data_IF_245475790231
#
_entry.id   IF_245475790231
#
_cell.length_a   1.000
_cell.length_b   1.000
_cell.length_c   1.000
_cell.angle_alpha   90.00
_cell.angle_beta   90.00
_cell.angle_gamma   90.00
#
_symmetry.space_group_name_H-M   'P 1'
#
loop_
_entity.id
_entity.type
_entity.pdbx_description
1 polymer ?
#
# COMPACT_ATOMS: atom_id res chain seq x y z
N UNK A 1 -7.42 15.84 -15.78
CA UNK A 1 -7.10 16.84 -17.25
C UNK A 1 -7.47 18.36 -16.89
N UNK A 2 -8.99 18.45 -16.51
CA UNK A 2 -9.44 19.95 -15.91
C UNK A 2 -9.49 19.67 -14.93
N UNK A 3 -8.78 19.15 -13.27
CA UNK A 3 -8.31 19.62 -12.17
C UNK A 3 -7.17 19.66 -12.15
N UNK A 4 -6.27 19.23 -13.35
CA UNK A 4 -4.78 19.31 -13.95
C UNK A 4 -4.86 21.05 -13.91
N UNK A 5 -5.60 21.21 -14.77
CA UNK A 5 -5.51 22.49 -15.87
C UNK A 5 -5.48 23.45 -14.59
N UNK A 6 -6.69 23.41 -13.80
CA UNK A 6 -6.75 24.42 -12.95
C UNK A 6 -6.00 24.63 -11.93
N UNK A 7 -5.84 23.67 -11.34
CA UNK A 7 -4.46 23.39 -10.24
C UNK A 7 -3.29 24.35 -10.41
N UNK A 8 -2.78 24.47 -12.04
CA UNK A 8 -1.70 24.67 -12.55
C UNK A 8 -1.82 26.07 -13.09
N UNK A 9 -3.53 26.83 -13.26
CA UNK A 9 -3.78 28.23 -13.33
C UNK A 9 -4.11 28.74 -11.70
N UNK A 10 -4.08 27.94 -10.64
CA UNK A 10 -3.95 28.57 -9.18
C UNK A 10 -2.38 28.82 -9.16
N UNK A 11 -1.27 28.14 -9.52
CA UNK A 11 -0.45 28.17 -9.23
C UNK A 11 0.17 29.74 -9.88
N UNK A 12 -0.19 29.51 -11.00
CA UNK A 12 -0.04 30.86 -11.63
C UNK A 12 -0.69 32.66 -11.67
N UNK A 13 -1.35 32.31 -10.57
CA UNK A 13 -2.24 33.38 -9.89
C UNK A 13 -1.56 33.57 -8.66
N UNK A 14 -1.75 32.68 -7.87
CA UNK A 14 -0.19 32.68 -7.07
C UNK A 14 0.66 33.45 -6.77
N UNK A 15 1.82 32.74 -7.96
CA UNK A 15 2.89 33.67 -8.12
C UNK A 15 2.43 34.94 -8.69
N UNK A 16 1.72 35.63 -9.57
CA UNK A 16 1.19 37.13 -9.65
C UNK A 16 0.95 37.41 -9.09
N UNK A 17 0.62 37.37 -7.99
CA UNK A 17 -0.11 37.95 -6.66
C UNK A 17 1.44 37.80 -6.10
N UNK A 18 2.07 36.83 -6.03
CA UNK A 18 3.40 37.35 -5.02
C UNK A 18 4.24 38.45 -5.20
N UNK A 19 4.42 37.89 -7.18
CA UNK A 19 5.01 39.48 -7.66
C UNK A 19 4.94 40.65 -7.00
N UNK A 20 3.57 41.00 -7.42
CA UNK A 20 2.67 42.14 -7.07
C UNK A 20 3.17 42.60 -6.00
N UNK A 21 2.55 42.19 -4.88
CA UNK A 21 2.77 42.41 -3.79
C UNK A 21 4.39 42.79 -3.45
N UNK A 22 5.25 41.86 -4.01
CA UNK A 22 6.52 41.72 -3.68
C UNK A 22 7.16 42.98 -4.56
N UNK A 23 6.37 44.08 -5.08
CA UNK A 23 6.69 45.11 -6.41
C UNK A 23 6.21 46.57 -5.27
N UNK A 24 4.69 46.22 -4.60
CA UNK A 24 4.37 47.12 -4.10
C UNK A 24 5.06 47.22 -2.72
N UNK A 25 5.32 46.26 -1.95
CA UNK A 25 5.97 46.56 -0.76
C UNK A 25 7.78 47.33 -0.89
N UNK A 26 8.06 46.86 -2.48
CA UNK A 26 9.24 47.75 -2.68
C UNK A 26 9.36 49.00 -3.00
N UNK A 27 8.19 49.69 -3.01
CA UNK A 27 7.32 51.23 -4.19
C UNK A 27 7.20 51.76 -2.79
N UNK A 28 6.43 51.28 -1.89
CA UNK A 28 6.10 51.78 -0.39
C UNK A 28 7.15 51.53 0.88
N UNK A 29 7.87 50.90 0.46
CA UNK A 29 9.41 50.57 1.39
C UNK A 29 8.37 50.26 3.02
N UNK A 30 7.55 49.09 2.82
CA UNK A 30 6.83 48.59 3.83
C UNK A 30 7.42 47.39 4.22
N UNK A 31 8.33 47.19 5.65
CA UNK A 31 8.82 45.68 6.19
C UNK A 31 7.80 45.18 6.40
N UNK A 32 6.65 45.80 6.61
CA UNK A 32 5.35 45.07 7.59
C UNK A 32 5.03 43.59 6.07
N UNK A 33 4.98 43.73 5.06
CA UNK A 33 4.51 42.81 4.04
C UNK A 33 5.55 41.53 3.91
N UNK A 34 6.71 41.55 4.17
CA UNK A 34 7.95 40.64 4.43
C UNK A 34 7.19 39.32 4.70
N UNK A 35 6.70 39.11 6.45
CA UNK A 35 6.04 38.22 6.68
C UNK A 35 4.65 37.55 5.94
N UNK A 36 4.06 37.95 5.14
CA UNK A 36 2.74 37.91 4.66
C UNK A 36 3.47 37.46 3.33
N UNK A 37 4.35 37.95 2.79
CA UNK A 37 4.31 37.41 1.34
C UNK A 37 5.58 35.91 1.72
N UNK A 38 6.00 35.99 2.77
CA UNK A 38 6.78 34.82 3.47
C UNK A 38 5.86 33.57 3.54
N UNK A 39 5.05 33.64 4.13
CA UNK A 39 3.49 32.60 4.41
C UNK A 39 2.53 32.69 2.73
N UNK A 40 2.94 33.39 1.88
CA UNK A 40 2.24 32.86 0.91
C UNK A 40 3.61 31.96 -0.27
N UNK A 41 4.89 32.29 -0.04
CA UNK A 41 5.62 31.37 -0.34
C UNK A 41 5.94 29.88 0.17
N UNK A 42 5.58 30.04 1.30
CA UNK A 42 5.61 28.85 2.11
C UNK A 42 4.37 28.20 1.56
N UNK A 43 3.43 28.32 0.99
CA UNK A 43 2.02 27.72 0.64
C UNK A 43 2.05 27.38 -0.36
N UNK A 44 2.66 28.20 -1.47
CA UNK A 44 3.28 27.93 -3.23
C UNK A 44 3.77 27.05 -2.90
N UNK A 45 4.81 27.08 -2.24
CA UNK A 45 5.99 25.39 -1.98
C UNK A 45 5.30 24.22 -1.86
N UNK A 46 4.48 24.17 -0.91
CA UNK A 46 3.59 23.29 -0.69
C UNK A 46 2.78 22.93 -2.08
N UNK A 47 2.17 23.84 -2.73
CA UNK A 47 1.23 23.21 -3.66
C UNK A 47 2.38 22.61 -4.87
N UNK A 48 3.10 23.69 -5.26
CA UNK A 48 4.35 23.44 -5.93
C UNK A 48 4.96 21.86 -5.93
N UNK A 49 5.22 21.56 -4.65
CA UNK A 49 5.97 20.06 -4.16
C UNK A 49 4.66 19.11 -4.66
N UNK A 50 3.64 19.16 -4.78
CA UNK A 50 2.19 18.27 -4.64
C UNK A 50 2.07 17.94 -5.89
N UNK A 51 1.91 19.30 -6.64
CA UNK A 51 1.67 19.09 -8.13
C UNK A 51 3.21 18.84 -8.51
N UNK A 52 4.31 18.84 -8.37
CA UNK A 52 5.76 18.15 -8.68
C UNK A 52 5.62 16.58 -8.90
N UNK A 53 5.23 16.10 -7.56
CA UNK A 53 5.14 15.01 -7.16
C UNK A 53 4.50 13.95 -8.35
N UNK A 54 2.81 14.81 -8.51
CA UNK A 54 1.57 14.29 -9.32
C UNK A 54 2.60 13.60 -11.00
N UNK A 55 2.89 14.64 -11.18
CA UNK A 55 3.42 14.86 -12.71
C UNK A 55 4.79 14.07 -12.65
N UNK A 56 5.64 13.39 -11.43
CA UNK A 56 6.09 12.22 -11.88
C UNK A 56 6.08 10.79 -11.88
N UNK A 57 4.92 11.08 -10.98
CA UNK A 57 3.46 9.79 -11.59
C UNK A 57 3.25 9.48 -13.13
N UNK A 58 3.95 9.45 -13.84
CA UNK A 58 3.89 8.71 -15.31
C UNK A 58 3.64 7.79 -16.31
N UNK A 59 4.10 6.72 -14.82
CA UNK A 59 4.21 5.19 -15.16
C UNK A 59 2.89 4.55 -15.90
N UNK A 60 2.88 3.65 -16.45
CA UNK A 60 1.59 2.99 -17.29
C UNK A 60 0.47 2.63 -16.22
N UNK A 61 0.86 2.20 -14.64
CA UNK A 61 0.22 1.58 -13.85
C UNK A 61 0.24 2.57 -12.21
N UNK A 62 0.64 3.74 -13.16
CA UNK A 62 0.75 4.82 -11.54
C UNK A 62 -0.39 5.51 -11.05
N UNK A 63 -1.65 5.61 -12.12
CA UNK A 63 -2.86 6.17 -12.17
C UNK A 63 -3.68 5.07 -11.16
N UNK A 64 -3.66 3.64 -11.23
CA UNK A 64 -3.85 2.36 -10.57
C UNK A 64 -4.01 2.65 -8.90
N UNK A 65 -5.00 1.71 -8.50
CA UNK A 65 -4.97 1.45 -6.72
C UNK A 65 -3.89 0.81 -6.73
N UNK A 66 -3.61 0.29 -5.88
CA UNK A 66 -2.50 -0.56 -5.08
C UNK A 66 -2.57 -1.53 -4.01
N UNK A 67 -2.26 -2.84 -4.13
CA UNK A 67 -2.31 -4.01 -3.39
C UNK A 67 -1.24 -3.93 -2.96
N UNK A 68 -1.40 -4.02 -1.50
CA UNK A 68 -0.07 -4.16 -0.29
C UNK A 68 -0.24 -5.72 0.28
N UNK A 69 0.84 -6.01 0.45
CA UNK A 69 0.99 -7.40 1.21
C UNK A 69 2.13 -7.15 2.03
N UNK A 70 2.05 -7.21 3.26
CA UNK A 70 3.13 -7.22 4.16
C UNK A 70 3.44 -8.72 4.80
N UNK A 71 4.21 -9.36 4.55
CA UNK A 71 4.70 -10.70 5.80
C UNK A 71 5.81 -10.25 6.95
N UNK A 72 5.72 -10.78 7.65
CA UNK A 72 6.35 -10.73 9.15
C UNK A 72 7.43 -11.81 8.83
N UNK A 73 8.68 -11.12 8.54
CA UNK A 73 10.20 -12.23 8.43
C UNK A 73 10.41 -12.43 9.75
N UNK A 74 11.96 -12.61 9.47
CA UNK A 74 13.02 -13.11 10.63
C UNK A 74 12.61 -11.99 11.54
N UNK A 75 12.37 -12.58 12.82
CA UNK A 75 12.41 -11.63 14.21
C UNK A 75 11.24 -12.48 14.94
N UNK A 76 10.24 -13.07 14.88
CA UNK A 76 9.25 -13.88 15.72
C UNK A 76 8.07 -12.77 16.03
N UNK A 77 7.72 -12.81 16.89
CA UNK A 77 7.02 -11.72 17.62
C UNK A 77 7.26 -10.69 17.62
N UNK A 78 8.59 -10.27 17.21
CA UNK A 78 9.03 -8.58 17.03
C UNK A 78 8.34 -8.36 15.98
N UNK A 79 8.71 -9.43 14.83
CA UNK A 79 8.46 -9.05 13.33
C UNK A 79 7.01 -8.73 13.19
N UNK A 80 6.40 -9.62 13.95
CA UNK A 80 4.62 -9.83 13.95
C UNK A 80 4.74 -8.40 14.28
N UNK A 81 4.88 -7.56 15.67
CA UNK A 81 4.52 -6.30 15.92
C UNK A 81 4.91 -5.24 14.93
N UNK A 82 6.32 -5.52 14.23
CA UNK A 82 6.62 -4.64 12.91
C UNK A 82 5.58 -4.57 12.00
N UNK A 83 5.22 -5.53 11.59
CA UNK A 83 4.09 -5.67 10.96
C UNK A 83 3.06 -5.11 11.09
N UNK A 84 2.41 -4.83 12.06
CA UNK A 84 1.37 -4.42 13.10
C UNK A 84 1.53 -2.72 12.91
N UNK A 85 2.90 -2.39 13.17
CA UNK A 85 3.17 -0.98 13.10
C UNK A 85 2.84 -0.33 12.17
N UNK A 86 3.19 -0.81 10.52
CA UNK A 86 3.56 -0.84 9.08
C UNK A 86 2.53 -0.65 9.10
N UNK A 87 1.32 -1.99 9.04
CA UNK A 87 0.23 -1.64 8.73
C UNK A 87 -0.48 -0.09 9.21
N UNK A 88 -0.63 -0.27 10.29
CA UNK A 88 -0.90 1.20 10.93
C UNK A 88 -0.39 2.45 10.33
N UNK A 89 0.77 2.56 10.11
CA UNK A 89 1.32 3.53 9.69
C UNK A 89 0.39 4.12 7.77
N UNK A 90 0.79 2.58 6.86
CA UNK A 90 -0.05 2.85 5.94
C UNK A 90 -1.40 3.44 5.88
N UNK A 91 -2.08 2.50 6.73
CA UNK A 91 -3.38 3.39 6.89
C UNK A 91 -3.88 4.53 7.38
N UNK A 92 -2.86 5.04 8.50
CA UNK A 92 -3.14 6.62 8.56
C UNK A 92 -2.59 7.09 7.21
N UNK A 93 -1.45 6.84 6.37
CA UNK A 93 -1.04 7.50 5.36
C UNK A 93 -2.40 7.53 4.23
N UNK A 94 -2.97 6.22 4.11
CA UNK A 94 -4.16 6.55 3.51
C UNK A 94 -5.08 7.53 3.86
N UNK A 95 -5.39 7.54 5.08
CA UNK A 95 -6.57 8.61 5.68
C UNK A 95 -6.36 9.68 5.58
N UNK A 96 -4.71 9.95 5.98
CA UNK A 96 -4.37 11.57 5.54
C UNK A 96 -4.52 12.04 3.99
N UNK A 97 -4.70 11.12 3.35
CA UNK A 97 -4.40 11.78 1.49
C UNK A 97 -5.80 11.24 0.83
N UNK A 98 -6.71 10.63 1.68
CA UNK A 98 -8.29 10.81 1.74
C UNK A 98 -8.54 9.52 0.70
N UNK A 99 -7.82 8.61 0.78
CA UNK A 99 -7.63 7.30 0.07
C UNK A 99 -8.53 6.15 1.09
N UNK A 100 -9.69 5.54 0.75
CA UNK A 100 -9.98 3.90 1.16
C UNK A 100 -8.88 2.96 1.25
N UNK A 101 -9.13 2.24 2.70
CA UNK A 101 -8.30 1.37 2.47
C UNK A 101 -9.30 -0.21 2.95
N UNK A 102 -9.28 -1.06 2.14
CA UNK A 102 -10.08 -2.54 1.91
C UNK A 102 -8.96 -3.41 2.70
N UNK A 103 -9.33 -4.62 3.68
CA UNK A 103 -8.36 -5.71 3.97
C UNK A 103 -8.87 -6.64 3.16
N UNK A 104 -7.98 -7.84 2.35
CA UNK A 104 -8.45 -8.35 1.59
C UNK A 104 -8.11 -9.70 2.08
N UNK A 105 -6.77 -9.88 2.90
CA UNK A 105 -6.52 -10.57 3.87
C UNK A 105 -5.65 -10.23 4.79
N UNK A 106 -6.09 -11.46 5.95
CA UNK A 106 -5.22 -11.10 7.39
C UNK A 106 -5.24 -12.17 8.05
N UNK A 107 -3.89 -12.19 8.63
CA UNK A 107 -3.59 -13.17 9.77
C UNK A 107 -2.64 -12.69 10.90
N UNK A 108 -3.24 -13.33 11.70
CA UNK A 108 -2.79 -12.58 13.40
C UNK A 108 -1.24 -13.30 13.19
N UNK A 109 -0.29 -12.78 13.83
CA UNK A 109 0.77 -13.70 14.94
C UNK A 109 0.41 -14.70 16.17
N UNK A 110 0.98 -14.97 16.28
CA UNK A 110 0.70 -16.38 17.44
C UNK A 110 0.60 -15.70 19.14
N UNK A 111 1.15 -14.53 19.11
CA UNK A 111 1.05 -14.24 20.41
C UNK A 111 1.05 -12.70 20.43
N UNK A 112 1.43 -11.90 19.19
CA UNK A 112 1.20 -10.55 19.60
C UNK A 112 1.26 -10.11 17.38
N UNK A 113 1.01 -8.94 17.16
CA UNK A 113 1.29 -8.48 15.92
C UNK A 113 0.37 -8.91 14.59
N UNK A 114 0.65 -9.04 13.85
CA UNK A 114 0.54 -9.83 12.34
C UNK A 114 1.41 -10.19 11.59
N UNK A 115 1.05 -11.58 11.04
CA UNK A 115 2.14 -12.29 10.49
C UNK A 115 2.14 -12.04 9.31
N UNK A 116 1.12 -11.70 8.75
CA UNK A 116 0.56 -11.30 7.17
C UNK A 116 -0.88 -10.65 7.02
N UNK A 117 -0.47 -9.37 6.15
CA UNK A 117 -1.87 -8.75 5.80
C UNK A 117 -1.41 -8.21 4.01
N UNK A 118 -3.21 -8.53 3.36
CA UNK A 118 -2.74 -7.97 2.50
C UNK A 118 -4.26 -7.17 2.29
N UNK A 119 -3.88 -5.41 1.43
CA UNK A 119 -4.58 -4.58 1.51
C UNK A 119 -4.87 -3.95 0.35
N UNK A 120 -6.00 -3.41 0.19
CA UNK A 120 -6.31 -2.72 -0.99
C UNK A 120 -6.52 -1.05 -0.71
N UNK A 121 -5.41 -0.23 -1.10
CA UNK A 121 -5.50 1.41 -1.15
C UNK A 121 -6.25 1.78 -2.23
N UNK A 122 -7.36 2.39 -1.98
CA UNK A 122 -8.29 3.07 -3.39
C UNK A 122 -8.12 4.30 -3.30
N UNK A 123 -7.45 5.16 -4.23
CA UNK A 123 -7.53 6.58 -4.43
C UNK A 123 -6.63 6.51 -6.06
N UNK A 124 -6.61 8.04 -6.23
CA UNK A 124 -5.97 8.17 -7.72
C UNK A 124 -4.21 8.44 -7.17
N UNK A 125 -3.53 7.80 -8.28
CA UNK A 125 -2.79 7.05 -8.24
C UNK A 125 -1.78 6.44 -7.30
N UNK A 126 -2.28 6.05 -6.10
CA UNK A 126 -2.05 5.18 -5.27
C UNK A 126 -1.05 4.35 -5.09
N UNK A 127 -1.25 3.24 -6.31
CA UNK A 127 0.00 2.66 -6.99
C UNK A 127 1.42 3.16 -7.27
N UNK A 128 1.33 4.75 -7.91
CA UNK A 128 2.20 5.39 -8.23
C UNK A 128 3.28 5.95 -7.01
N UNK A 129 2.54 6.56 -5.72
CA UNK A 129 2.76 6.57 -4.59
C UNK A 129 3.51 5.54 -3.55
N UNK A 130 2.93 4.14 -3.70
CA UNK A 130 3.57 3.07 -3.14
C UNK A 130 4.23 2.43 -3.95
N UNK A 131 4.67 2.25 -4.91
CA UNK A 131 5.24 1.08 -6.02
C UNK A 131 6.57 1.34 -5.05
N UNK A 132 7.19 2.40 -4.71
CA UNK A 132 8.30 2.69 -3.91
C UNK A 132 8.68 2.20 -2.46
N UNK A 133 7.79 1.68 -2.22
CA UNK A 133 8.08 1.03 -0.79
C UNK A 133 8.06 -0.34 -0.79
N UNK A 134 8.14 -0.72 -2.32
CA UNK A 134 8.07 -2.16 -2.18
C UNK A 134 9.68 -2.50 -2.12
N UNK A 135 9.79 -3.77 -1.45
CA UNK A 135 10.94 -4.62 -0.37
C UNK A 135 10.84 -4.41 1.19
N UNK A 136 11.87 -4.79 1.55
CA UNK A 136 12.31 -5.14 3.09
C UNK A 136 11.96 -4.26 3.97
N UNK A 137 11.62 -3.87 5.00
CA UNK A 137 11.69 -3.08 5.84
C UNK A 137 12.22 -3.69 7.52
N UNK A 138 13.59 -3.08 7.51
CA UNK A 138 13.72 -3.07 9.00
C UNK A 138 13.60 -2.27 10.01
N UNK A 139 13.48 -3.11 11.48
CA UNK A 139 13.09 -2.79 12.55
C UNK A 139 14.75 -2.79 13.66
N UNK A 140 14.97 -1.80 14.13
CA UNK A 140 15.92 -2.21 15.49
C UNK A 140 15.32 -1.22 16.33
N UNK A 141 15.19 -1.81 17.40
CA UNK A 141 14.99 -0.92 18.81
C UNK A 141 14.67 -1.95 19.81
N UNK A 142 14.73 -1.63 21.15
CA UNK A 142 15.09 -2.26 22.41
C UNK A 142 13.54 -3.00 22.26
N UNK A 143 13.63 -4.48 22.19
CA UNK A 143 12.36 -5.41 22.15
C UNK A 143 12.00 -4.90 23.73
N UNK A 144 10.25 -4.61 23.32
CA UNK A 144 9.01 -4.83 24.41
C UNK A 144 8.94 -5.82 25.34
N UNK A 145 9.39 -6.82 24.23
CA UNK A 145 8.93 -8.72 24.58
C UNK A 145 9.94 -9.43 25.05
N UNK A 146 11.18 -8.81 25.22
CA UNK A 146 12.17 -8.97 25.49
C UNK A 146 12.46 -8.27 27.39
N UNK A 147 12.05 -8.98 28.08
CA UNK A 147 12.52 -8.81 29.90
C UNK A 147 13.94 -8.53 29.67
N UNK A 148 15.06 -8.60 29.13
CA UNK A 148 16.29 -8.58 29.36
C UNK A 148 16.79 -7.08 28.39
N UNK A 149 16.28 -6.29 27.97
CA UNK A 149 15.72 -5.05 27.29
C UNK A 149 16.94 -4.93 25.95
N UNK A 150 17.48 -6.19 25.42
CA UNK A 150 18.32 -6.45 24.39
C UNK A 150 17.79 -5.69 23.24
N UNK A 151 18.72 -4.81 22.15
CA UNK A 151 18.27 -4.39 20.96
C UNK A 151 18.17 -5.40 20.25
N UNK A 152 16.99 -5.64 19.25
CA UNK A 152 16.69 -6.39 18.24
C UNK A 152 16.53 -6.22 17.08
N UNK A 153 16.68 -6.93 16.53
CA UNK A 153 16.28 -6.38 14.65
C UNK A 153 15.56 -7.32 13.76
N UNK A 154 14.44 -6.89 13.49
CA UNK A 154 13.20 -7.36 12.79
C UNK A 154 12.91 -6.82 11.25
N UNK A 155 12.52 -8.18 10.47
CA UNK A 155 12.32 -7.76 9.17
C UNK A 155 10.49 -8.05 8.47
N UNK A 156 10.35 -7.31 7.71
CA UNK A 156 9.16 -7.37 7.18
C UNK A 156 9.20 -7.14 5.88
N UNK A 157 8.73 -7.71 5.23
CA UNK A 157 9.05 -7.74 3.36
C UNK A 157 7.56 -6.85 3.43
N UNK A 158 7.36 -6.11 2.29
CA UNK A 158 6.59 -5.50 1.43
C UNK A 158 6.40 -5.74 0.19
N UNK A 159 5.54 -6.39 -0.29
CA UNK A 159 5.20 -6.18 -1.60
C UNK A 159 3.96 -5.59 -2.34
N UNK A 160 4.57 -4.79 -3.49
CA UNK A 160 3.16 -3.62 -3.91
C UNK A 160 2.68 -4.16 -5.45
N UNK A 161 1.60 -4.24 -5.40
CA UNK A 161 0.95 -4.36 -6.79
C UNK A 161 -0.14 -3.63 -7.47
N UNK A 162 -0.08 -3.19 -8.65
CA UNK A 162 -0.76 -2.28 -9.05
C UNK A 162 -2.32 -3.26 -9.34
N UNK A 163 -3.59 -2.49 -8.68
CA UNK A 163 -5.14 -3.64 -9.48
C UNK A 163 -5.08 -3.20 -10.40
N UNK A 164 -4.42 -4.30 -11.52
CA UNK A 164 -5.37 -3.98 -12.88
C UNK A 164 -6.52 -4.34 -13.09
N UNK A 165 -7.61 -3.73 -13.25
CA UNK A 165 -8.94 -4.07 -13.38
C UNK A 165 -9.35 -3.88 -15.00
N UNK A 166 -8.15 -3.92 -15.84
CA UNK A 166 -8.26 -5.17 -17.15
C UNK A 166 -8.35 -6.16 -17.38
N UNK A 167 -9.88 -6.33 -17.99
CA UNK A 167 -10.22 -7.75 -18.39
C UNK A 167 -9.38 -7.90 -19.47
N UNK A 168 -7.92 -8.56 -18.98
CA UNK A 168 -7.03 -9.87 -19.87
C UNK A 168 -8.12 -11.23 -20.09
N UNK A 169 -8.08 -10.87 -21.30
CA UNK A 169 -9.02 -12.35 -21.91
C UNK A 169 -8.03 -13.60 -21.97
N UNK A 170 -7.58 -13.75 -20.39
CA UNK A 170 -6.24 -15.21 -20.23
C UNK A 170 -7.40 -16.23 -20.57
N UNK A 171 -7.22 -16.76 -21.81
CA UNK A 171 -7.92 -18.41 -22.15
C UNK A 171 -6.74 -19.20 -21.08
N UNK A 172 -7.60 -19.57 -19.80
CA UNK A 172 -6.77 -20.97 -19.01
C UNK A 172 -7.31 -22.56 -19.71
N UNK A 173 -6.29 -23.09 -19.76
CA UNK A 173 -6.77 -24.03 -20.26
C UNK A 173 -7.00 -25.84 -19.66
N UNK A 174 -7.72 -26.17 -18.94
CA UNK A 174 -8.04 -27.11 -18.16
C UNK A 174 -6.36 -28.34 -18.11
N UNK A 175 -6.49 -28.58 -19.63
CA UNK A 175 -4.71 -29.50 -19.36
C UNK A 175 -3.63 -28.59 -18.78
N UNK A 176 -3.47 -27.67 -18.80
CA UNK A 176 -2.31 -26.62 -18.56
C UNK A 176 -2.14 -26.75 -17.15
N UNK A 177 -3.55 -26.70 -16.02
CA UNK A 177 -3.10 -26.29 -15.17
C UNK A 177 -3.48 -27.23 -14.06
N UNK A 178 -2.58 -28.21 -12.65
CA UNK A 178 -3.20 -29.25 -11.74
C UNK A 178 -3.22 -28.78 -10.71
N UNK A 179 -4.52 -29.08 -10.07
CA UNK A 179 -5.31 -29.06 -9.15
C UNK A 179 -5.19 -30.08 -7.97
N UNK A 180 -3.91 -29.50 -7.22
CA UNK A 180 -3.89 -30.60 -5.48
C UNK A 180 -4.75 -29.79 -4.36
N UNK A 181 -5.60 -30.79 -3.74
CA UNK A 181 -6.50 -30.46 -2.78
C UNK A 181 -5.47 -30.92 -1.79
N UNK A 182 -5.37 -29.96 -0.77
CA UNK A 182 -4.45 -30.60 1.23
C UNK A 182 -5.48 -29.63 2.07
N UNK A 183 -5.00 -30.31 3.30
CA UNK A 183 -5.34 -30.02 4.14
C UNK A 183 -5.47 -28.51 4.88
N UNK A 184 -5.60 -27.63 5.25
CA UNK A 184 -5.03 -25.83 5.86
C UNK A 184 -4.89 -26.46 6.98
N UNK A 185 -3.67 -25.64 7.27
CA UNK A 185 -3.00 -25.78 8.58
C UNK A 185 -3.48 -23.96 9.17
N UNK A 186 -3.84 -24.39 10.11
CA UNK A 186 -4.15 -22.99 10.97
C UNK A 186 -4.82 -23.20 12.20
N UNK A 187 -4.60 -22.56 13.12
CA UNK A 187 -5.40 -22.82 14.71
C UNK A 187 -6.58 -22.59 14.82
N UNK A 188 -7.35 -23.86 14.21
CA UNK A 188 -8.81 -24.19 14.32
C UNK A 188 -8.67 -25.76 14.91
N UNK A 189 -10.19 -25.98 15.50
CA UNK A 189 -10.89 -27.00 16.08
C UNK A 189 -10.94 -28.52 15.26
N UNK A 190 -11.01 -29.34 15.54
CA UNK A 190 -10.83 -30.75 14.89
C UNK A 190 -11.41 -31.02 13.70
N UNK A 191 -12.79 -29.90 13.43
CA UNK A 191 -12.80 -29.90 11.61
C UNK A 191 -12.32 -29.41 10.77
N UNK A 192 -11.12 -28.82 11.09
CA UNK A 192 -10.01 -27.95 10.09
C UNK A 192 -9.16 -29.17 9.71
N UNK A 193 -9.27 -29.91 10.72
CA UNK A 193 -7.94 -31.13 10.28
C UNK A 193 -8.70 -32.82 9.39
N UNK A 194 -9.39 -32.51 10.02
CA UNK A 194 -10.30 -33.91 8.84
C UNK A 194 -10.47 -33.34 7.13
N UNK A 195 -10.91 -32.06 6.79
CA UNK A 195 -11.63 -32.23 5.88
C UNK A 195 -10.14 -31.12 4.72
N UNK A 196 -10.39 -31.33 3.80
CA UNK A 196 -9.51 -30.92 2.18
C UNK A 196 -9.63 -29.54 2.09
N UNK A 197 -9.71 -28.74 2.81
CA UNK A 197 -10.30 -27.36 2.28
C UNK A 197 -9.49 -26.47 2.04
N UNK A 198 -8.06 -27.02 1.52
CA UNK A 198 -7.23 -25.79 1.07
C UNK A 198 -6.81 -26.25 -0.51
N UNK A 199 -6.68 -25.44 -1.82
CA UNK A 199 -6.33 -25.89 -2.87
C UNK A 199 -5.33 -25.37 -3.15
N UNK A 200 -4.46 -26.19 -4.01
CA UNK A 200 -3.27 -25.17 -4.99
C UNK A 200 -3.32 -25.53 -6.49
N UNK A 201 -3.60 -25.01 -6.91
CA UNK A 201 -3.29 -24.43 -8.37
C UNK A 201 -2.23 -24.21 -8.89
N UNK A 202 -1.39 -24.94 -9.79
CA UNK A 202 0.01 -24.92 -10.73
C UNK A 202 -0.43 -24.79 -12.80
N UNK A 203 -0.06 -23.31 -12.63
CA UNK A 203 -0.17 -23.48 -13.87
C UNK A 203 1.36 -23.96 -14.87
N UNK A 204 1.07 -24.47 -15.72
CA UNK A 204 2.32 -25.99 -16.11
C UNK A 204 2.92 -24.79 -16.87
N UNK A 205 2.62 -23.72 -17.99
CA UNK A 205 3.73 -23.06 -19.05
C UNK A 205 4.27 -21.66 -18.15
N UNK A 206 3.33 -21.18 -16.81
CA UNK A 206 4.23 -20.13 -16.84
C UNK A 206 4.66 -20.65 -14.87
N UNK A 207 4.50 -21.36 -14.91
CA UNK A 207 5.32 -22.20 -12.84
C UNK A 207 4.33 -21.17 -12.18
N UNK A 208 3.50 -20.66 -12.10
CA UNK A 208 2.58 -19.86 -11.23
C UNK A 208 1.74 -20.58 -10.50
N UNK A 209 2.10 -20.72 -8.96
CA UNK A 209 1.31 -21.85 -8.15
C UNK A 209 0.19 -20.30 -6.69
N UNK A 210 -0.73 -20.88 -7.02
CA UNK A 210 -1.98 -19.77 -6.57
C UNK A 210 -2.57 -20.72 -5.50
N UNK A 211 -2.64 -20.85 -4.27
CA UNK A 211 -3.16 -21.38 -2.45
C UNK A 211 -4.48 -20.88 -2.24
N UNK A 212 -5.44 -20.82 -2.00
CA UNK A 212 -6.32 -20.50 -1.48
C UNK A 212 -6.67 -21.41 0.10
N UNK A 213 -6.68 -21.32 0.94
CA UNK A 213 -7.35 -21.67 2.14
C UNK A 213 -8.44 -21.57 2.66
N UNK A 214 -9.17 -20.04 2.41
CA UNK A 214 -10.72 -19.72 3.13
C UNK A 214 -11.85 -20.03 2.43
N UNK A 215 -11.68 -21.20 1.79
CA UNK A 215 -13.10 -21.17 1.44
C UNK A 215 -13.96 -22.97 2.14
N UNK A 216 -15.14 -22.71 1.94
CA UNK A 216 -15.49 -23.75 2.93
C UNK A 216 -16.15 -25.07 2.27
N UNK A 217 -15.83 -24.97 0.73
CA UNK A 217 -16.05 -26.08 -0.08
C UNK A 217 -15.22 -25.77 -1.12
N UNK A 218 -15.20 -27.27 -1.73
CA UNK A 218 -14.28 -27.01 -3.14
C UNK A 218 -15.18 -26.65 -4.59
N UNK A 219 -16.27 -26.78 -4.58
CA UNK A 219 -17.04 -26.06 -5.21
C UNK A 219 -17.01 -25.07 -5.36
N UNK A 220 -17.04 -23.94 -4.25
CA UNK A 220 -16.85 -22.27 -3.61
C UNK A 220 -15.30 -22.01 -3.88
N UNK A 221 -14.08 -22.89 -3.74
CA UNK A 221 -12.87 -22.20 -4.01
C UNK A 221 -12.82 -22.56 -5.72
N UNK A 222 -13.72 -23.04 -6.32
CA UNK A 222 -13.65 -23.12 -7.87
C UNK A 222 -13.89 -21.83 -8.41
N UNK A 223 -14.95 -21.40 -8.19
CA UNK A 223 -15.88 -20.45 -8.18
C UNK A 223 -14.87 -19.12 -8.02
N UNK A 224 -14.77 -18.89 -6.97
CA UNK A 224 -13.65 -18.01 -6.75
C UNK A 224 -12.36 -17.29 -7.45
N UNK A 225 -11.79 -18.65 -7.75
CA UNK A 225 -10.11 -18.78 -9.43
C UNK A 225 -10.46 -18.16 -9.99
N UNK A 226 -11.43 -18.27 -11.08
CA UNK A 226 -11.75 -18.48 -12.13
C UNK A 226 -12.97 -16.85 -12.62
N UNK A 227 -12.34 -16.40 -12.04
CA UNK A 227 -13.70 -14.65 -11.50
C UNK A 227 -12.42 -14.02 -11.75
#
# INVERSE_FOLDING_TARGET
MKDDMETYQNLVTQMEDMETMIEMGYEENDPALIPEIQEMLDEFQKDFDNIRIKTLLSGEYDSENAIIKLNAGAGGTEACDWCGMLYRMYSRWADKKGFTLEVLDYLDGDEAGIKSVTFQVNGTNAYGYLKSEKGVHRLVRISPFNAAGKRQTSFVSCDVMPDIKKDLDVEINDDEIRIDTYRSSGAGGQHINKTSSAIRITHYPTGIVVQCQNAVSYTHLRAHETS
#
